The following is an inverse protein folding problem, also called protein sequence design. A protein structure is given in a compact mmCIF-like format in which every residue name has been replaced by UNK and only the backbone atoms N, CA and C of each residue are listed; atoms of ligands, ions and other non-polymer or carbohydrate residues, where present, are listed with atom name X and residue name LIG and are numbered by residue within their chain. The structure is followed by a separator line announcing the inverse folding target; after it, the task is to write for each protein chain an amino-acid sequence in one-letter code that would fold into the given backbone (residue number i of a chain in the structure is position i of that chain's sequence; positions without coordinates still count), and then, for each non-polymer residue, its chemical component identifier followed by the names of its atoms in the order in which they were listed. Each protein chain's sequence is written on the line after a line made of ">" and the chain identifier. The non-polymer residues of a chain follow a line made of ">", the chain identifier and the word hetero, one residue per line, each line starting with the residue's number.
data_IF_535200845652
#
_entry.id   IF_535200845652
#
_cell.length_a   1.000
_cell.length_b   1.000
_cell.length_c   1.000
_cell.angle_alpha   90.00
_cell.angle_beta   90.00
_cell.angle_gamma   90.00
#
_symmetry.space_group_name_H-M   'P 1'
#
loop_
_entity.id
_entity.type
_entity.pdbx_description
1 polymer ?
#
# COMPACT_ATOMS: atom_id res chain seq x y z
N UNK A 1 -14.76 -15.26 -14.43
CA UNK A 1 -15.09 -15.39 -13.00
C UNK A 1 -14.72 -14.07 -12.58
N UNK A 2 -15.50 -13.01 -11.58
CA UNK A 2 -15.07 -11.79 -10.54
C UNK A 2 -14.43 -12.50 -9.74
N UNK A 3 -12.79 -11.86 -9.33
CA UNK A 3 -12.08 -12.06 -8.25
C UNK A 3 -12.55 -11.00 -7.65
N UNK A 4 -13.38 -11.52 -6.35
CA UNK A 4 -13.64 -10.85 -5.34
C UNK A 4 -12.35 -10.82 -4.40
N UNK A 5 -11.80 -10.01 -3.99
CA UNK A 5 -10.62 -9.31 -3.49
C UNK A 5 -11.28 -9.17 -1.72
N UNK A 6 -11.02 -9.99 -0.72
CA UNK A 6 -11.80 -9.55 0.37
C UNK A 6 -10.59 -8.49 1.61
N UNK A 7 -11.44 -7.38 1.63
CA UNK A 7 -10.57 -6.36 2.73
C UNK A 7 -10.54 -6.80 3.82
N UNK A 8 -9.31 -7.08 3.82
CA UNK A 8 -8.96 -7.60 5.52
C UNK A 8 -8.22 -6.05 6.39
N UNK A 9 -7.97 -5.26 5.85
CA UNK A 9 -7.34 -4.00 6.47
C UNK A 9 -7.64 -2.60 5.96
N UNK A 10 -7.71 -1.69 6.44
CA UNK A 10 -7.57 0.07 5.56
C UNK A 10 -7.06 0.59 7.18
N UNK A 11 -5.96 1.42 6.96
CA UNK A 11 -5.59 2.09 7.65
C UNK A 11 -4.80 3.29 6.67
N UNK A 12 -4.95 4.65 7.08
CA UNK A 12 -4.05 5.93 7.07
C UNK A 12 -2.83 6.42 7.49
N UNK A 13 -2.04 6.40 7.12
CA UNK A 13 -0.21 6.44 7.36
C UNK A 13 -0.06 7.37 6.88
N UNK A 14 0.97 8.33 8.02
CA UNK A 14 1.10 9.29 8.04
C UNK A 14 2.65 9.11 7.12
N UNK A 15 3.48 8.86 5.91
CA UNK A 15 4.76 9.18 5.53
C UNK A 15 5.65 9.57 6.12
N UNK A 16 5.24 11.17 5.24
CA UNK A 16 6.24 12.22 5.60
C UNK A 16 5.29 13.55 5.80
N UNK A 17 6.04 14.23 6.10
CA UNK A 17 5.15 15.69 6.13
C UNK A 17 4.19 15.92 5.03
N UNK A 18 3.16 16.12 5.35
CA UNK A 18 2.32 16.56 4.05
C UNK A 18 1.66 15.22 3.02
N UNK A 19 2.41 14.27 3.40
CA UNK A 19 2.04 13.15 2.49
C UNK A 19 1.69 11.97 3.62
N UNK A 20 0.18 11.29 2.92
CA UNK A 20 -0.44 10.34 3.84
C UNK A 20 -0.47 9.28 2.95
N UNK A 21 -0.57 8.00 2.90
CA UNK A 21 -1.09 6.59 2.32
C UNK A 21 -2.23 6.08 2.90
N UNK A 22 -3.64 5.75 2.53
CA UNK A 22 -4.29 5.11 2.50
C UNK A 22 -4.15 3.79 2.04
N UNK A 23 -3.47 2.37 3.01
CA UNK A 23 -3.15 1.57 2.71
C UNK A 23 -4.56 0.88 3.12
N UNK A 24 -4.85 0.10 1.90
CA UNK A 24 -6.05 -0.90 1.85
C UNK A 24 -4.95 -2.25 1.54
N UNK A 25 -5.20 -3.25 2.38
CA UNK A 25 -4.67 -4.84 2.21
C UNK A 25 -6.29 -5.41 2.06
N UNK A 26 -5.86 -6.53 0.99
CA UNK A 26 -6.47 -7.13 0.55
C UNK A 26 -6.00 -8.98 0.89
N UNK A 27 -6.77 -10.09 0.15
CA UNK A 27 -6.45 -11.33 0.39
C UNK A 27 -7.31 -11.77 -0.81
N UNK A 28 -6.45 -12.37 -1.38
CA UNK A 28 -7.10 -13.32 -2.58
C UNK A 28 -7.16 -14.50 -2.95
N UNK A 29 -8.25 -15.22 -2.67
CA UNK A 29 -8.63 -16.39 -1.96
C UNK A 29 -8.71 -17.17 -3.20
N UNK A 30 -7.88 -17.01 -4.22
CA UNK A 30 -7.72 -18.05 -4.95
C UNK A 30 -5.85 -18.27 -4.94
N UNK A 31 -5.26 -17.26 -5.13
CA UNK A 31 -4.05 -17.78 -4.97
C UNK A 31 -3.23 -17.55 -3.80
N UNK A 32 -4.23 -17.01 -2.50
CA UNK A 32 -3.69 -17.08 -1.18
C UNK A 32 -2.93 -15.78 -1.17
N UNK A 33 -2.68 -15.01 -1.92
CA UNK A 33 -1.68 -13.84 -2.05
C UNK A 33 -2.70 -12.51 -1.66
N UNK A 34 -1.88 -11.94 -0.68
CA UNK A 34 -2.14 -10.70 -0.68
C UNK A 34 -1.91 -9.62 -1.12
N UNK A 35 -2.46 -8.19 -1.41
CA UNK A 35 -2.51 -7.36 -1.62
C UNK A 35 -2.44 -5.84 -1.44
N UNK A 36 -1.30 -5.42 -1.14
CA UNK A 36 -1.07 -3.85 -0.32
C UNK A 36 -1.53 -3.09 -1.61
N UNK A 37 -2.64 -2.27 -1.40
CA UNK A 37 -2.66 -1.00 -2.40
C UNK A 37 -2.55 0.31 -1.14
N UNK A 38 -1.45 1.32 -1.92
CA UNK A 38 -1.62 2.38 -1.09
C UNK A 38 -2.08 3.57 -2.26
N UNK A 39 -2.93 4.33 -1.28
CA UNK A 39 -3.31 5.67 -2.24
C UNK A 39 -3.25 6.90 -1.60
N UNK A 40 -1.66 7.40 -2.24
CA UNK A 40 -0.84 9.14 -1.77
C UNK A 40 -1.70 9.46 -1.99
N UNK A 41 -1.43 10.49 -1.09
CA UNK A 41 -2.85 11.91 -0.81
C UNK A 41 -1.45 13.08 -0.53
N UNK A 42 -1.64 13.86 -0.92
CA UNK A 42 -0.52 15.17 -0.54
C UNK A 42 -1.00 16.10 -0.43
N UNK A 43 -1.08 17.04 0.75
CA UNK A 43 -1.76 17.97 0.98
C UNK A 43 -3.59 18.21 0.72
N UNK A 44 -4.20 17.07 0.82
CA UNK A 44 -5.59 16.48 0.23
C UNK A 44 -5.97 16.02 -0.79
N UNK A 45 -5.06 16.38 -1.58
CA UNK A 45 -4.92 16.09 -3.10
C UNK A 45 -4.72 14.09 -3.58
N UNK A 46 -5.32 13.30 -3.95
CA UNK A 46 -4.95 12.46 -4.41
C UNK A 46 -3.72 12.69 -5.54
N UNK A 47 -2.43 11.79 -5.25
CA UNK A 47 -1.32 11.92 -6.05
C UNK A 47 -1.57 10.77 -6.73
N UNK A 48 -1.52 9.70 -6.14
CA UNK A 48 -2.12 7.92 -7.24
C UNK A 48 -2.04 7.06 -6.58
N UNK A 49 -1.98 6.39 -7.00
CA UNK A 49 -2.29 4.95 -6.33
C UNK A 49 -1.01 3.60 -6.43
N UNK A 50 -0.53 3.15 -5.87
CA UNK A 50 0.70 2.03 -5.91
C UNK A 50 -0.06 0.44 -5.40
N UNK A 51 0.45 -0.47 -5.88
CA UNK A 51 0.40 -1.79 -5.43
C UNK A 51 0.97 -2.72 -5.45
N UNK A 52 1.08 -3.34 -4.34
CA UNK A 52 2.24 -4.22 -4.01
C UNK A 52 1.52 -5.85 -3.77
N UNK A 53 2.00 -6.75 -4.65
CA UNK A 53 1.57 -7.99 -4.06
C UNK A 53 2.48 -9.15 -2.95
N UNK A 54 1.75 -9.14 -2.06
CA UNK A 54 2.92 -9.82 -1.02
C UNK A 54 2.89 -10.97 -0.77
N UNK A 55 3.47 -11.72 -2.08
CA UNK A 55 3.49 -13.50 -1.91
C UNK A 55 3.61 -14.03 -0.55
N UNK A 56 3.03 -14.79 -0.29
CA UNK A 56 3.70 -15.70 0.81
C UNK A 56 3.40 -15.07 2.20
N UNK A 57 2.98 -13.70 2.31
CA UNK A 57 2.57 -13.02 3.65
C UNK A 57 1.63 -13.57 4.11
N UNK A 58 1.68 -14.06 5.25
CA UNK A 58 0.46 -14.24 6.65
C UNK A 58 -0.38 -12.99 6.70
N UNK A 59 -1.35 -12.98 7.42
CA UNK A 59 -2.37 -11.86 7.86
C UNK A 59 -1.40 -11.05 8.81
N UNK A 60 -0.80 -11.50 9.69
CA UNK A 60 -0.09 -10.71 11.13
C UNK A 60 1.50 -10.25 9.59
N UNK A 61 2.11 -10.77 9.25
CA UNK A 61 3.69 -10.21 8.37
C UNK A 61 2.55 -8.67 7.55
N UNK A 62 1.87 -9.28 7.21
CA UNK A 62 1.08 -8.09 5.88
C UNK A 62 0.90 -6.62 6.82
N UNK A 63 0.24 -7.16 7.73
CA UNK A 63 -0.67 -6.19 8.77
C UNK A 63 0.48 -5.44 9.57
N UNK A 64 1.48 -5.98 10.03
CA UNK A 64 2.98 -5.72 10.62
C UNK A 64 3.50 -4.66 9.24
N UNK A 65 4.01 -5.29 8.42
CA UNK A 65 4.56 -4.24 6.78
C UNK A 65 3.44 -2.97 7.22
N UNK A 66 2.41 -3.00 7.29
CA UNK A 66 1.36 -1.89 7.45
C UNK A 66 1.14 -0.69 8.15
N UNK A 67 1.64 -1.48 9.46
CA UNK A 67 2.19 -0.67 11.02
C UNK A 67 3.38 -0.13 10.66
N UNK A 68 4.27 -0.48 10.05
CA UNK A 68 5.77 0.15 10.46
C UNK A 68 5.87 -0.20 8.62
N UNK A 69 4.97 0.73 7.48
CA UNK A 69 4.70 0.99 6.22
C UNK A 69 6.44 2.08 6.14
N UNK A 70 6.24 3.27 7.14
CA UNK A 70 7.29 4.40 7.03
C UNK A 70 8.56 3.85 7.29
N UNK A 71 9.22 2.63 7.71
CA UNK A 71 10.25 2.23 8.20
C UNK A 71 10.29 1.08 6.74
N UNK A 72 9.70 0.87 6.30
CA UNK A 72 9.98 -0.40 4.94
C UNK A 72 10.72 0.53 3.63
N UNK A 73 12.19 0.66 3.70
CA UNK A 73 12.90 1.24 2.73
C UNK A 73 12.45 1.02 1.21
N UNK A 74 12.35 -0.44 0.70
CA UNK A 74 11.64 -0.63 -0.11
C UNK A 74 10.54 -0.08 -0.79
N UNK A 75 9.40 -0.05 -0.27
CA UNK A 75 8.20 0.91 -0.24
C UNK A 75 8.34 1.94 -0.62
N UNK A 76 8.66 2.55 0.79
CA UNK A 76 8.99 3.95 0.62
C UNK A 76 10.07 4.99 -0.69
N UNK A 77 11.25 3.64 -0.96
CA UNK A 77 11.79 3.99 -2.32
C UNK A 77 10.85 4.12 -3.87
N UNK A 78 10.04 3.38 -3.76
CA UNK A 78 9.14 3.04 -4.50
C UNK A 78 8.03 3.82 -4.93
N UNK A 79 7.51 3.97 -3.78
CA UNK A 79 6.70 5.32 -3.14
C UNK A 79 7.81 6.88 -4.01
N UNK A 80 8.91 6.86 -3.66
CA UNK A 80 9.81 7.89 -3.82
C UNK A 80 9.68 8.11 -5.47
N UNK A 81 10.17 7.13 -5.96
CA UNK A 81 10.61 6.90 -7.29
C UNK A 81 8.71 6.97 -8.42
N UNK A 82 7.89 7.27 -7.54
CA UNK A 82 6.28 7.24 -8.26
C UNK A 82 6.28 8.73 -8.30
N UNK A 83 6.34 9.07 -7.29
CA UNK A 83 6.10 10.68 -6.98
C UNK A 83 7.28 11.56 -7.88
N UNK A 84 8.68 11.12 -7.53
CA UNK A 84 9.71 11.68 -8.95
C UNK A 84 9.25 11.42 -10.32
N UNK A 85 8.74 10.54 -10.77
CA UNK A 85 8.15 10.03 -11.99
C UNK A 85 7.14 10.26 -12.76
N UNK A 86 6.06 11.02 -11.84
CA UNK A 86 4.82 12.18 -12.17
C UNK A 86 5.13 13.42 -12.11
N UNK A 87 6.25 13.86 -11.93
CA UNK A 87 6.49 15.54 -12.06
C UNK A 87 7.09 15.38 -13.85
N UNK A 88 6.70 15.17 -14.68
CA UNK A 88 6.69 15.66 -16.03
C UNK A 88 5.66 16.56 -16.27
#
# INVERSE_FOLDING_TARGET
>A
MKTELNTELNRIIQLEEGLVALASLYHNPMTGDRILKLELNYHTQIIGAKSFTLQGFSGEEAENLVRNLPDNQYIMREIDEFLAGDMD
#
